data_IF_102988013355
#
_entry.id   IF_102988013355
#
_cell.length_a   1.000
_cell.length_b   1.000
_cell.length_c   1.000
_cell.angle_alpha   90.00
_cell.angle_beta   90.00
_cell.angle_gamma   90.00
#
_symmetry.space_group_name_H-M   'P 1'
#
loop_
_entity.id
_entity.type
_entity.pdbx_description
1 polymer ?
#
# COMPACT_ATOMS: atom_id res chain seq x y z
N UNK A 1 -17.94 15.15 3.54
CA UNK A 1 -17.69 13.76 3.85
C UNK A 1 -18.99 13.01 2.97
N UNK A 2 -18.66 12.07 2.18
CA UNK A 2 -19.41 11.31 1.64
C UNK A 2 -19.56 10.21 1.92
N UNK A 3 -20.07 9.35 2.84
CA UNK A 3 -19.74 7.59 3.28
C UNK A 3 -20.54 7.21 1.93
N UNK A 4 -19.42 6.36 1.97
CA UNK A 4 -19.82 5.18 1.08
C UNK A 4 -20.17 4.35 2.12
N UNK A 5 -21.53 3.61 2.35
CA UNK A 5 -21.61 2.40 2.68
C UNK A 5 -21.85 1.78 1.81
N UNK A 6 -21.03 0.91 1.96
CA UNK A 6 -20.68 -0.80 1.09
C UNK A 6 -21.99 -1.95 1.72
N UNK A 7 -23.06 -2.13 0.99
CA UNK A 7 -24.32 -3.22 0.95
C UNK A 7 -23.09 -4.46 0.56
N UNK A 8 -22.75 -5.06 1.33
CA UNK A 8 -22.54 -6.08 1.44
C UNK A 8 -23.39 -7.47 0.56
N UNK A 9 -23.43 -7.45 -0.51
CA UNK A 9 -24.14 -8.74 -1.80
C UNK A 9 -23.71 -8.46 -2.67
N UNK A 10 -22.70 -9.14 -3.54
CA UNK A 10 -22.04 -9.19 -4.50
C UNK A 10 -20.89 -10.02 -4.64
N UNK A 11 -21.47 -11.41 -5.27
CA UNK A 11 -20.62 -12.72 -5.85
C UNK A 11 -19.42 -11.84 -6.86
N UNK A 12 -18.94 -11.00 -6.45
CA UNK A 12 -17.82 -10.62 -7.56
C UNK A 12 -17.03 -11.20 -8.34
N UNK A 13 -17.10 -11.54 -9.48
CA UNK A 13 -15.68 -12.08 -10.16
C UNK A 13 -14.12 -11.62 -9.25
N UNK A 14 -13.62 -12.52 -9.14
CA UNK A 14 -12.16 -11.89 -9.13
C UNK A 14 -11.30 -11.03 -9.79
N UNK A 15 -10.84 -10.07 -10.03
CA UNK A 15 -9.80 -9.23 -10.93
C UNK A 15 -9.08 -9.91 -11.41
N UNK A 16 -9.67 -10.74 -12.88
CA UNK A 16 -8.05 -11.34 -13.93
C UNK A 16 -6.74 -10.91 -13.06
N UNK A 17 -5.78 -11.96 -13.40
CA UNK A 17 -4.26 -11.48 -13.18
C UNK A 17 -3.79 -10.52 -14.36
N UNK A 18 -4.12 -10.91 -15.82
CA UNK A 18 -3.62 -9.97 -16.75
C UNK A 18 -4.13 -8.94 -16.72
N UNK A 19 -5.58 -8.45 -16.13
CA UNK A 19 -6.12 -7.01 -16.04
C UNK A 19 -5.24 -6.12 -15.07
N UNK A 20 -5.01 -6.99 -14.11
CA UNK A 20 -3.86 -6.40 -12.40
C UNK A 20 -2.50 -6.04 -13.51
N UNK A 21 -2.31 -6.70 -13.92
CA UNK A 21 -0.53 -6.53 -14.87
C UNK A 21 -1.05 -5.14 -15.27
N UNK A 22 -1.64 -5.63 -16.27
CA UNK A 22 -2.01 -4.77 -17.65
C UNK A 22 -2.37 -2.82 -16.92
N UNK A 23 -3.07 -2.87 -15.84
CA UNK A 23 -3.32 -1.61 -15.18
C UNK A 23 -2.32 -1.24 -14.55
N UNK A 24 -1.13 -2.15 -13.86
CA UNK A 24 0.20 -1.45 -12.93
C UNK A 24 1.10 -1.28 -14.35
N UNK A 25 0.76 -1.51 -15.04
CA UNK A 25 1.63 -0.47 -16.39
C UNK A 25 1.22 0.16 -17.01
N UNK A 26 0.38 0.61 -17.05
CA UNK A 26 -0.57 1.87 -17.11
C UNK A 26 0.29 2.94 -16.23
N UNK A 27 1.06 4.15 -17.41
CA UNK A 27 1.58 4.73 -16.88
C UNK A 27 0.75 6.49 -16.86
N UNK A 28 -0.19 6.76 -17.45
CA UNK A 28 -0.69 7.56 -17.96
C UNK A 28 -1.73 8.27 -17.03
N UNK A 29 -2.21 7.58 -15.70
CA UNK A 29 -3.09 8.20 -14.71
C UNK A 29 -2.17 7.58 -13.33
N UNK A 30 -3.09 7.93 -12.29
CA UNK A 30 -2.92 7.45 -10.67
C UNK A 30 -3.40 6.41 -10.77
N UNK A 31 -3.33 5.75 -10.31
CA UNK A 31 -3.19 4.25 -9.99
C UNK A 31 -3.56 3.46 -8.69
N UNK A 32 -4.63 3.04 -8.23
CA UNK A 32 -5.08 2.42 -7.34
C UNK A 32 -4.26 1.03 -7.30
N UNK A 33 -3.36 1.13 -6.72
CA UNK A 33 -2.20 -0.18 -6.99
C UNK A 33 -2.93 -1.39 -6.04
N UNK A 34 -3.07 -0.65 -4.93
CA UNK A 34 -3.28 -2.07 -3.34
C UNK A 34 -4.13 -3.47 -4.05
N UNK A 35 -5.51 -3.16 -4.71
CA UNK A 35 -5.82 -4.22 -5.23
C UNK A 35 -4.98 -5.47 -6.30
N UNK A 36 -4.41 -4.71 -7.37
CA UNK A 36 -4.08 -5.19 -8.35
C UNK A 36 -2.38 -5.97 -7.53
N UNK A 37 -1.85 -5.29 -6.70
CA UNK A 37 -0.39 -5.56 -6.53
C UNK A 37 -0.73 -6.93 -5.34
N UNK A 38 -1.73 -7.02 -4.71
CA UNK A 38 -2.30 -8.15 -3.66
C UNK A 38 -2.80 -9.19 -4.85
N UNK A 39 -3.32 -8.96 -5.79
CA UNK A 39 -3.72 -10.17 -6.91
C UNK A 39 -2.60 -10.90 -7.39
N UNK A 40 -1.56 -9.94 -7.71
CA UNK A 40 -0.23 -10.31 -8.58
C UNK A 40 0.38 -11.60 -7.38
N UNK A 41 0.42 -10.73 -6.16
CA UNK A 41 1.09 -11.36 -5.33
C UNK A 41 0.64 -13.10 -4.85
N UNK A 42 -0.61 -13.12 -5.03
CA UNK A 42 -1.45 -14.12 -4.78
C UNK A 42 -1.29 -15.05 -5.89
N UNK A 43 -1.57 -15.04 -7.01
CA UNK A 43 -2.44 -15.44 -8.47
C UNK A 43 -1.48 -15.42 -9.53
N UNK A 44 -0.44 -14.50 -9.42
CA UNK A 44 0.02 -14.01 -10.90
C UNK A 44 1.47 -15.06 -11.50
N UNK A 45 1.95 -15.60 -10.55
CA UNK A 45 2.95 -16.53 -10.70
C UNK A 45 2.69 -17.50 -12.02
N UNK A 46 1.27 -17.90 -11.71
CA UNK A 46 1.08 -19.22 -12.25
C UNK A 46 0.33 -18.54 -14.13
N UNK A 47 -0.10 -17.49 -14.04
CA UNK A 47 -0.65 -16.83 -14.46
C UNK A 47 -0.29 -15.80 -15.70
N UNK A 48 0.64 -14.96 -15.37
CA UNK A 48 1.92 -14.40 -16.67
C UNK A 48 2.57 -15.15 -17.16
N UNK A 49 2.59 -15.46 -18.41
CA UNK A 49 4.02 -15.33 -19.11
C UNK A 49 5.12 -14.80 -18.96
N UNK A 50 6.62 -15.60 -19.64
CA UNK A 50 7.55 -15.46 -19.80
C UNK A 50 8.10 -13.85 -19.70
N UNK A 51 7.46 -12.92 -20.31
CA UNK A 51 7.74 -11.86 -20.92
C UNK A 51 7.29 -10.67 -19.45
N UNK A 52 6.13 -11.16 -19.22
CA UNK A 52 5.32 -10.21 -18.03
C UNK A 52 5.90 -10.73 -16.69
N UNK A 53 6.75 -11.86 -16.57
CA UNK A 53 7.30 -12.28 -15.28
C UNK A 53 8.33 -11.68 -15.39
N UNK A 54 8.99 -10.84 -16.58
CA UNK A 54 10.39 -10.51 -16.83
C UNK A 54 10.61 -9.39 -16.53
N UNK A 55 9.03 -8.38 -16.65
CA UNK A 55 9.05 -7.16 -16.52
C UNK A 55 8.57 -6.78 -15.31
N UNK A 56 8.35 -8.01 -13.91
CA UNK A 56 7.44 -7.30 -13.18
C UNK A 56 8.11 -6.48 -11.97
N UNK A 57 9.59 -5.93 -11.93
CA UNK A 57 10.27 -5.15 -11.73
C UNK A 57 9.77 -3.75 -12.10
N UNK A 58 9.36 -2.94 -13.09
CA UNK A 58 8.38 -1.96 -13.77
C UNK A 58 7.56 -1.40 -13.00
N UNK A 59 6.98 -2.63 -12.28
CA UNK A 59 5.98 -2.48 -11.41
C UNK A 59 5.60 -2.62 -10.21
N UNK A 60 6.97 -2.93 -9.57
CA UNK A 60 7.76 -2.52 -7.73
C UNK A 60 7.47 -3.79 -7.79
N UNK A 61 7.62 -5.05 -8.35
CA UNK A 61 7.05 -7.03 -7.71
C UNK A 61 8.97 -7.20 -8.56
N UNK A 62 8.84 -8.78 -7.86
CA UNK A 62 9.88 -9.90 -8.40
C UNK A 62 9.48 -11.23 -7.80
N UNK A 63 10.04 -11.78 -8.69
CA UNK A 63 9.87 -13.06 -7.95
C UNK A 63 10.97 -13.64 -6.78
N UNK A 64 10.81 -14.41 -6.05
CA UNK A 64 11.92 -14.90 -4.87
C UNK A 64 11.15 -16.31 -4.41
N UNK A 65 11.91 -17.35 -4.86
CA UNK A 65 11.28 -18.57 -3.74
C UNK A 65 10.29 -19.60 -4.80
N UNK A 66 10.50 -18.75 -5.89
CA UNK A 66 9.31 -18.76 -6.68
C UNK A 66 7.61 -18.58 -5.89
N UNK A 67 7.61 -17.38 -5.77
CA UNK A 67 6.75 -16.20 -5.39
C UNK A 67 6.93 -15.00 -5.81
N UNK A 68 5.85 -14.60 -6.13
CA UNK A 68 5.61 -13.07 -6.98
C UNK A 68 5.68 -12.47 -4.91
N UNK A 69 6.24 -10.83 -5.12
CA UNK A 69 6.81 -10.47 -3.74
C UNK A 69 6.90 -8.71 -4.26
N UNK A 70 6.55 -7.84 -3.50
CA UNK A 70 7.09 -6.87 -3.31
C UNK A 70 8.58 -6.38 -3.37
N UNK A 71 9.29 -5.26 -4.41
CA UNK A 71 10.74 -4.71 -4.36
C UNK A 71 10.40 -4.58 -2.60
N UNK A 72 11.91 -4.79 -1.94
CA UNK A 72 12.30 -3.91 -0.76
C UNK A 72 13.74 -3.92 -0.64
N UNK A 73 13.89 -2.48 -0.78
CA UNK A 73 14.95 -1.83 -0.39
C UNK A 73 15.36 -1.48 1.22
N UNK A 74 16.74 -1.52 0.87
CA UNK A 74 17.67 -1.80 2.61
C UNK A 74 16.72 0.08 3.33
N UNK A 75 16.04 0.06 4.19
CA UNK A 75 15.85 1.30 4.83
C UNK A 75 16.01 0.91 5.88
N UNK A 76 17.41 1.80 5.81
CA UNK A 76 17.99 1.84 7.46
C UNK A 76 17.86 2.82 8.62
N UNK A 77 16.52 3.65 8.21
CA UNK A 77 16.01 4.28 9.50
C UNK A 77 15.06 4.19 10.07
N UNK A 78 14.59 4.36 11.15
CA UNK A 78 13.20 4.33 11.67
C UNK A 78 12.86 5.13 12.11
N UNK A 79 11.77 5.26 12.61
CA UNK A 79 11.02 6.78 13.34
C UNK A 79 9.70 5.79 14.12
N UNK A 80 9.43 5.91 15.07
CA UNK A 80 8.34 5.42 15.63
C UNK A 80 7.22 6.40 16.29
N UNK A 81 6.26 6.14 16.12
CA UNK A 81 4.95 6.80 17.03
C UNK A 81 4.49 5.97 17.79
N UNK A 82 2.81 6.66 18.42
CA UNK A 82 2.54 5.47 19.03
C UNK A 82 1.86 4.40 18.45
N UNK A 83 1.66 4.37 17.33
CA UNK A 83 1.02 3.25 16.82
C UNK A 83 1.68 2.60 15.84
N UNK A 84 2.78 3.37 15.06
CA UNK A 84 3.18 3.18 13.62
C UNK A 84 4.89 3.06 13.98
N UNK A 85 5.46 1.86 13.35
CA UNK A 85 6.66 2.41 12.72
C UNK A 85 6.96 2.35 11.84
N UNK A 86 7.79 3.77 11.01
CA UNK A 86 8.62 4.15 9.85
C UNK A 86 9.54 3.45 9.74
N UNK A 87 9.55 3.11 8.19
CA UNK A 87 11.04 2.69 7.66
C UNK A 87 11.28 3.58 6.35
N UNK A 88 12.68 4.11 6.50
CA UNK A 88 12.84 4.92 5.28
C UNK A 88 14.57 5.03 5.68
N UNK A 89 15.34 5.76 4.36
CA UNK A 89 16.15 6.05 4.50
C UNK A 89 16.41 7.81 3.33
N UNK A 90 17.90 7.97 3.30
CA UNK A 90 18.54 9.62 3.47
C UNK A 90 19.53 8.79 2.01
N UNK A 91 19.17 7.63 1.43
CA UNK A 91 20.37 7.26 0.65
C UNK A 91 19.88 6.80 -1.12
N UNK A 92 20.46 6.86 -2.05
CA UNK A 92 19.90 6.42 -2.97
C UNK A 92 18.54 7.27 -3.29
N UNK A 93 17.92 6.11 -4.50
CA UNK A 93 16.55 6.55 -4.85
C UNK A 93 15.46 6.49 -4.09
N UNK A 94 15.30 5.61 -2.78
CA UNK A 94 14.60 5.80 -2.34
C UNK A 94 14.87 6.70 -1.10
N UNK A 95 15.68 7.36 -0.91
CA UNK A 95 15.86 8.78 0.02
C UNK A 95 14.54 9.99 -0.13
N UNK A 96 14.49 9.80 0.59
CA UNK A 96 13.14 11.18 1.58
C UNK A 96 14.14 12.18 1.84
N UNK A 97 13.33 13.41 1.61
CA UNK A 97 14.21 14.25 0.78
C UNK A 97 14.59 14.81 2.98
N UNK A 98 14.13 15.13 3.40
CA UNK A 98 14.57 15.39 4.76
C UNK A 98 13.98 14.53 6.19
N UNK A 99 13.80 15.27 7.56
CA UNK A 99 13.06 14.24 8.23
C UNK A 99 11.91 15.05 8.62
N UNK A 100 11.54 16.49 8.41
CA UNK A 100 10.34 16.70 8.33
C UNK A 100 9.28 16.07 7.76
N UNK A 101 9.38 15.61 6.51
CA UNK A 101 8.84 14.47 5.60
C UNK A 101 8.40 13.29 6.41
N UNK A 102 9.22 12.82 7.67
CA UNK A 102 8.92 11.69 8.02
C UNK A 102 8.29 12.37 9.45
N UNK A 103 8.62 13.27 9.73
CA UNK A 103 7.15 13.93 11.34
C UNK A 103 6.11 14.10 10.59
N UNK A 104 5.97 14.72 9.33
CA UNK A 104 4.63 14.97 8.57
C UNK A 104 3.73 13.66 8.71
N UNK A 105 4.50 12.44 8.04
CA UNK A 105 4.03 11.41 7.71
C UNK A 105 3.51 10.69 8.92
N UNK A 106 4.68 10.31 9.83
CA UNK A 106 4.44 9.95 11.87
C UNK A 106 3.16 10.99 11.99
N UNK A 107 2.79 12.08 11.88
CA UNK A 107 1.68 12.78 12.01
C UNK A 107 0.30 12.68 11.75
N UNK A 108 0.30 12.36 10.37
CA UNK A 108 -0.86 12.26 9.65
C UNK A 108 -1.02 10.64 9.58
N UNK A 109 -0.44 9.46 10.61
CA UNK A 109 -1.18 8.54 10.42
C UNK A 109 -1.69 8.51 12.03
N UNK A 110 -0.59 8.98 12.49
CA UNK A 110 -1.25 9.11 14.05
C UNK A 110 -3.20 9.69 13.89
N UNK A 111 -3.20 10.82 13.54
CA UNK A 111 -4.72 11.62 13.21
C UNK A 111 -5.55 10.46 12.26
N UNK A 112 -4.96 10.04 11.63
CA UNK A 112 -5.61 8.63 10.60
C UNK A 112 -6.33 7.53 11.56
N UNK A 113 -5.00 7.29 12.20
CA UNK A 113 -5.57 6.05 13.44
C UNK A 113 -6.89 6.71 14.25
N UNK A 114 -6.53 7.70 14.89
CA UNK A 114 -7.91 8.62 15.87
C UNK A 114 -9.12 9.00 15.17
N UNK A 115 -9.07 9.09 13.93
CA UNK A 115 -9.70 8.82 12.74
C UNK A 115 -10.78 7.41 13.15
N UNK A 116 -10.14 7.06 12.86
CA UNK A 116 -10.99 5.28 12.28
C UNK A 116 -10.99 4.33 13.86
N UNK A 117 -10.20 4.86 14.54
CA UNK A 117 -10.30 3.97 15.94
C UNK A 117 -11.16 4.98 16.77
N UNK A 118 -11.06 5.77 16.93
CA UNK A 118 -11.65 6.10 18.15
C UNK A 118 -13.18 6.64 17.97
N UNK A 119 -13.01 7.77 16.30
CA UNK A 119 -14.28 7.94 15.69
C UNK A 119 -14.91 7.05 15.25
N UNK A 120 -14.40 6.42 14.56
CA UNK A 120 -15.39 5.46 13.57
C UNK A 120 -16.04 4.11 14.68
N UNK A 121 -14.24 3.39 15.17
CA UNK A 121 -14.41 2.66 15.89
C UNK A 121 -14.46 1.22 15.90
N UNK A 122 -13.69 1.33 14.46
CA UNK A 122 -12.86 -0.33 14.12
C UNK A 122 -12.23 -0.87 14.85
N UNK A 123 -12.03 -1.69 14.63
CA UNK A 123 -10.60 -2.58 15.33
C UNK A 123 -9.25 -2.03 14.55
N UNK A 124 -8.35 -2.51 15.19
CA UNK A 124 -6.98 -2.50 14.64
C UNK A 124 -6.48 -3.08 14.38
N UNK A 125 -5.76 -3.23 13.28
CA UNK A 125 -5.01 -4.05 12.29
C UNK A 125 -3.91 -4.78 12.90
N UNK A 126 -3.48 -5.91 12.77
CA UNK A 126 -2.63 -6.84 13.75
C UNK A 126 -1.28 -6.45 13.32
N UNK A 127 -0.63 -6.05 14.31
CA UNK A 127 0.68 -5.28 14.55
C UNK A 127 1.55 -6.18 14.64
N UNK A 128 3.04 -5.99 14.51
CA UNK A 128 4.65 -6.52 14.86
C UNK A 128 4.78 -6.71 16.39
N UNK A 129 5.71 -7.61 16.51
CA UNK A 129 5.72 -7.87 17.85
C UNK A 129 6.12 -6.51 18.68
N UNK A 130 6.34 -5.70 18.59
CA UNK A 130 6.77 -4.24 19.20
C UNK A 130 5.47 -3.76 19.61
N UNK A 131 4.18 -4.41 18.38
CA UNK A 131 2.89 -3.07 19.37
C UNK A 131 2.66 -2.09 18.24
N UNK A 132 3.50 -1.85 16.93
CA UNK A 132 3.49 -0.74 15.77
C UNK A 132 2.99 -1.41 14.93
N UNK A 133 2.04 -0.88 14.02
CA UNK A 133 2.22 -0.84 12.36
C UNK A 133 3.17 -0.47 11.56
N UNK A 134 3.12 -1.32 10.52
CA UNK A 134 4.72 -1.24 9.71
C UNK A 134 4.10 -0.46 8.66
N UNK A 135 4.74 0.94 7.97
CA UNK A 135 4.70 1.72 6.88
C UNK A 135 6.53 1.85 6.52
N UNK A 136 6.20 0.97 5.29
CA UNK A 136 7.64 1.91 4.52
C UNK A 136 7.44 2.73 3.99
N UNK A 137 8.97 3.82 3.52
CA UNK A 137 8.61 4.52 2.81
C UNK A 137 9.43 5.15 1.93
N UNK A 138 9.39 4.49 0.20
CA UNK A 138 10.08 4.10 -0.54
C UNK A 138 10.22 4.90 -1.97
N UNK A 139 10.88 4.64 -2.89
CA UNK A 139 10.48 5.20 -4.12
C UNK A 139 9.63 3.99 -5.11
N UNK A 140 8.11 4.62 -4.88
CA UNK A 140 7.58 3.70 -6.03
C UNK A 140 7.01 3.94 -7.43
N UNK A 141 7.01 2.97 -8.04
CA UNK A 141 6.32 3.14 -9.38
C UNK A 141 5.97 4.39 -9.54
N UNK A 142 5.82 5.34 -11.05
CA UNK A 142 5.64 6.46 -11.01
C UNK A 142 4.35 7.12 -10.87
N UNK A 143 3.02 6.13 -11.22
CA UNK A 143 1.95 6.56 -10.78
C UNK A 143 1.32 5.75 -9.50
N UNK A 144 2.21 5.22 -8.70
CA UNK A 144 0.89 4.72 -7.29
C UNK A 144 1.21 5.45 -6.33
N UNK A 145 0.43 6.44 -5.36
CA UNK A 145 0.43 7.09 -4.27
C UNK A 145 1.02 6.59 -2.97
N UNK A 146 0.36 5.30 -2.42
CA UNK A 146 1.08 4.11 -1.85
C UNK A 146 0.57 2.69 -2.35
N UNK A 147 0.15 1.97 -1.27
CA UNK A 147 0.04 1.08 -1.50
C UNK A 147 -0.30 -0.26 -0.41
N UNK A 148 -1.17 -0.74 0.07
CA UNK A 148 -1.36 -1.96 1.19
C UNK A 148 -0.80 -3.04 1.02
N UNK A 149 0.01 -4.45 1.31
CA UNK A 149 0.19 -5.38 1.13
C UNK A 149 -0.31 -6.64 2.37
N UNK A 150 -0.93 -7.29 1.91
CA UNK A 150 -1.62 -8.33 2.53
C UNK A 150 -0.24 -9.44 2.86
N UNK A 151 -0.31 -9.63 4.37
CA UNK A 151 0.96 -11.32 4.56
C UNK A 151 -0.24 -12.05 5.29
N UNK A 152 -0.12 -13.05 4.09
CA UNK A 152 -1.00 -14.28 4.16
C UNK A 152 -1.99 -14.49 3.13
N UNK A 153 -2.96 -15.45 3.49
CA UNK A 153 -4.15 -15.78 3.34
C UNK A 153 -5.21 -16.81 3.94
N UNK A 154 -5.50 -16.21 5.30
CA UNK A 154 -6.59 -16.49 6.22
C UNK A 154 -7.59 -15.70 6.04
N UNK A 155 -8.64 -15.61 7.68
CA UNK A 155 -9.85 -15.05 7.22
C UNK A 155 -9.25 -13.48 7.51
N UNK A 156 -8.25 -13.73 8.69
CA UNK A 156 -7.99 -12.56 8.39
C UNK A 156 -6.24 -12.13 8.38
N UNK A 157 -5.35 -11.41 7.91
CA UNK A 157 -4.09 -11.12 7.71
C UNK A 157 -3.24 -9.84 8.14
N UNK A 158 -2.31 -10.13 8.34
CA UNK A 158 -1.18 -9.27 8.31
C UNK A 158 -0.64 -7.98 7.37
N UNK A 159 -0.44 -7.27 7.27
CA UNK A 159 -0.67 -6.27 6.88
C UNK A 159 0.74 -5.51 6.63
N UNK A 160 1.02 -4.59 5.18
CA UNK A 160 1.92 -3.02 5.89
C UNK A 160 1.56 -1.98 4.69
N UNK A 161 2.15 -0.89 4.91
CA UNK A 161 1.78 0.07 4.21
C UNK A 161 3.25 0.45 3.32
N UNK A 162 2.98 0.35 1.94
CA UNK A 162 4.29 1.29 1.21
C UNK A 162 3.67 2.80 0.77
N UNK A 163 4.54 4.02 1.55
CA UNK A 163 4.20 5.34 1.29
C UNK A 163 5.39 5.54 -0.11
N UNK A 164 5.30 6.55 -0.81
CA UNK A 164 6.38 7.41 -1.48
C UNK A 164 6.74 8.03 -0.39
N UNK A 165 8.15 8.11 -1.25
CA UNK A 165 9.45 9.01 -0.27
C UNK A 165 9.42 10.48 -0.92
N UNK A 166 8.24 10.66 -2.22
CA UNK A 166 7.95 12.14 -2.39
C UNK A 166 6.95 12.26 -3.61
N UNK A 167 6.16 13.27 -2.86
CA UNK A 167 5.03 13.75 -4.00
C UNK A 167 5.32 14.57 -4.81
N UNK A 168 6.41 15.03 -5.13
CA UNK A 168 7.33 16.76 -5.83
C UNK A 168 7.21 16.40 -7.37
N UNK A 169 6.56 15.21 -8.03
CA UNK A 169 6.25 14.56 -9.20
C UNK A 169 5.09 15.74 -9.86
N UNK A 170 4.96 15.63 -11.43
CA UNK A 170 4.28 16.61 -11.61
C UNK A 170 2.87 16.09 -12.04
N UNK A 171 2.73 14.85 -11.84
CA UNK A 171 1.32 13.87 -11.87
C UNK A 171 0.54 13.95 -10.14
N UNK A 172 1.38 14.68 -9.18
CA UNK A 172 0.86 14.69 -7.81
C UNK A 172 0.64 16.55 -7.44
N UNK A 173 0.50 16.75 -8.71
CA UNK A 173 1.05 18.65 -8.42
C UNK A 173 -0.32 19.23 -8.57
N UNK A 174 -2.06 18.63 -8.34
CA UNK A 174 -2.90 18.98 -8.04
C UNK A 174 -3.26 19.37 -6.65
N UNK A 175 -2.10 18.59 -5.71
CA UNK A 175 -2.37 19.14 -4.13
C UNK A 175 -1.23 18.99 -3.83
N UNK A 176 -0.98 19.58 -2.54
CA UNK A 176 0.27 19.62 -1.56
C UNK A 176 0.96 18.81 -1.69
N UNK A 177 2.11 18.50 -1.09
CA UNK A 177 2.58 16.99 -0.70
C UNK A 177 1.64 16.59 0.35
N UNK A 178 1.75 17.54 1.75
CA UNK A 178 0.90 17.15 2.91
C UNK A 178 -0.42 16.81 2.28
N UNK A 179 -1.08 17.07 1.71
CA UNK A 179 -2.62 16.73 1.22
C UNK A 179 -2.65 15.38 0.36
N UNK A 180 -1.36 15.21 -0.46
CA UNK A 180 -0.75 13.70 -1.05
C UNK A 180 -0.84 12.82 0.32
N UNK A 181 0.30 13.42 0.99
CA UNK A 181 0.52 12.45 2.36
C UNK A 181 -0.96 11.90 3.17
N UNK A 182 -1.59 12.82 3.25
CA UNK A 182 -3.06 12.41 3.92
C UNK A 182 -3.97 11.89 3.13
N UNK A 183 -4.24 11.95 2.10
CA UNK A 183 -5.26 11.30 1.45
C UNK A 183 -4.85 9.87 1.16
N UNK A 184 -3.43 9.44 1.07
CA UNK A 184 -2.82 8.21 0.44
C UNK A 184 -3.20 7.36 2.18
N UNK A 185 -2.30 8.24 3.25
CA UNK A 185 -2.50 7.41 4.33
C UNK A 185 -4.30 7.13 4.97
N UNK A 186 -4.99 8.12 4.86
CA UNK A 186 -6.46 7.62 5.12
C UNK A 186 -7.02 6.28 4.06
N UNK A 187 -6.58 6.17 2.70
CA UNK A 187 -6.50 5.01 1.64
C UNK A 187 -6.42 4.46 2.17
N UNK A 188 -4.93 3.79 1.99
CA UNK A 188 -4.22 2.70 2.94
C UNK A 188 -4.10 1.80 4.00
N UNK A 189 -4.60 3.36 4.99
CA UNK A 189 -4.58 2.52 6.32
C UNK A 189 -5.97 2.10 6.34
N UNK A 190 -7.02 2.37 5.45
CA UNK A 190 -8.31 1.71 5.32
C UNK A 190 -8.41 0.04 4.69
N UNK A 191 -7.63 -0.17 3.62
CA UNK A 191 -6.91 -1.80 3.53
C UNK A 191 -6.80 -2.21 4.28
N UNK A 192 -5.53 -1.66 4.96
CA UNK A 192 -4.93 -2.61 6.09
C UNK A 192 -5.86 -2.92 7.00
N UNK A 193 -7.05 -2.06 7.30
CA UNK A 193 -8.33 -2.56 8.21
C UNK A 193 -9.09 -3.80 7.57
N UNK A 194 -9.52 -3.21 6.45
CA UNK A 194 -10.01 -4.30 5.83
C UNK A 194 -9.72 -5.82 5.69
N UNK A 195 -8.51 -6.13 5.29
CA UNK A 195 -7.07 -6.90 5.70
C UNK A 195 -7.42 -7.67 6.93
N UNK A 196 -7.44 -7.07 8.00
CA UNK A 196 -7.87 -7.67 9.24
C UNK A 196 -9.06 -8.35 9.29
N UNK A 197 -10.59 -7.73 8.72
CA UNK A 197 -11.37 -8.62 9.12
C UNK A 197 -12.00 -9.04 7.38
N UNK A 198 -11.09 -9.49 6.30
CA UNK A 198 -11.11 -10.49 5.60
C UNK A 198 -9.68 -10.03 4.55
N UNK A 199 -9.01 -11.60 4.72
CA UNK A 199 -7.37 -11.10 3.59
C UNK A 199 -8.02 -10.92 2.12
N UNK A 200 -9.05 -11.04 1.91
CA UNK A 200 -8.82 -11.98 0.57
C UNK A 200 -10.31 -10.22 -0.19
N UNK A 201 -10.56 -8.84 1.09
CA UNK A 201 -11.08 -8.06 1.18
C UNK A 201 -11.49 -7.44 -0.71
N UNK A 202 -9.77 -7.07 -0.86
CA UNK A 202 -9.97 -6.45 -2.11
C UNK A 202 -10.12 -7.54 -3.50
N UNK A 203 -9.96 -8.94 -3.44
CA UNK A 203 -9.90 -9.63 -4.47
C UNK A 203 -11.32 -10.01 -5.34
N UNK A 204 -12.35 -9.21 -4.65
CA UNK A 204 -13.69 -9.07 -5.54
C UNK A 204 -13.50 -7.71 -6.31
N UNK A 205 -14.01 -7.67 -7.73
CA UNK A 205 -14.08 -6.93 -8.19
C UNK A 205 -14.77 -5.35 -7.62
N UNK A 206 -14.59 -4.15 -7.61
CA UNK A 206 -15.80 -3.37 -7.33
C UNK A 206 -15.98 -3.19 -8.54
#
# INVERSE_FOLDING_TARGET
IQLFLFSSTVFGSSIPVIKSYGTLQNRSEPTHATPHINNLIRNGLDQLNKDERENLDEIGLRIISNRITTMNPVLDQTYDTEHFRFYYTFQDNDAVENIDYILTMGTTFEEVWSFYMDSIGFEFPPVNSDGLYEVRIENLPSFYFGYAVALGNGASCNSYIKMRNSYSGSQFSEHSEEENIKVTAVHEFFHAIQFDYNCFALDQSL
#
